data_IF_288444888099
#
_entry.id   IF_288444888099
#
_cell.length_a   1.000
_cell.length_b   1.000
_cell.length_c   1.000
_cell.angle_alpha   90.00
_cell.angle_beta   90.00
_cell.angle_gamma   90.00
#
_symmetry.space_group_name_H-M   'P 1'
#
loop_
_entity.id
_entity.type
_entity.pdbx_description
1 polymer ?
#
# COMPACT_ATOMS: atom_id res chain seq x y z
N UNK A 1 -2.20 -8.92 4.61
CA UNK A 1 -1.53 -7.76 3.56
C UNK A 1 -3.27 -6.61 3.86
N UNK A 2 -4.61 -7.21 3.96
CA UNK A 2 -5.92 -6.12 4.29
C UNK A 2 -5.60 -4.87 5.45
N UNK A 3 -4.77 -5.25 6.54
CA UNK A 3 -4.78 -4.37 7.51
C UNK A 3 -3.04 -4.10 8.23
N UNK A 4 -1.92 -4.59 7.53
CA UNK A 4 -0.75 -4.30 6.89
C UNK A 4 -0.57 -3.54 6.38
N UNK A 5 -0.83 -3.26 4.83
CA UNK A 5 -0.86 -2.94 4.09
C UNK A 5 -2.36 -2.84 3.07
N UNK A 6 -2.87 -1.50 3.59
CA UNK A 6 -4.33 -1.50 3.42
C UNK A 6 -4.69 -0.83 1.87
N UNK A 7 -5.71 -1.07 1.08
CA UNK A 7 -6.20 -0.62 -0.17
C UNK A 7 -7.18 0.09 0.34
N UNK A 8 -7.27 1.12 -0.92
CA UNK A 8 -8.94 1.63 -0.71
C UNK A 8 -9.58 0.42 -0.83
N UNK A 9 -11.08 0.90 0.11
CA UNK A 9 -12.26 -0.11 -0.57
C UNK A 9 -12.80 0.07 -2.21
N UNK A 10 -13.38 -0.81 -2.60
CA UNK A 10 -13.57 -1.03 -4.01
C UNK A 10 -12.51 -1.64 -4.63
N UNK A 11 -11.63 -1.78 -4.26
CA UNK A 11 -10.18 -2.45 -5.11
C UNK A 11 -10.71 -3.87 -5.01
N UNK A 12 -10.71 -4.43 -3.72
CA UNK A 12 -11.10 -5.90 -3.68
C UNK A 12 -12.61 -6.20 -3.04
N UNK A 13 -13.06 -7.47 -3.08
CA UNK A 13 -14.42 -7.73 -3.09
C UNK A 13 -15.02 -8.84 -1.60
N UNK A 14 -13.82 -9.26 -0.77
CA UNK A 14 -13.75 -10.34 0.33
C UNK A 14 -14.30 -9.47 1.17
N UNK A 15 -15.14 -9.49 2.07
CA UNK A 15 -15.67 -9.24 3.40
C UNK A 15 -14.56 -8.32 4.04
N UNK A 16 -13.13 -9.27 3.94
CA UNK A 16 -11.75 -8.59 4.36
C UNK A 16 -11.44 -7.42 3.68
N UNK A 17 -11.35 -7.66 2.38
CA UNK A 17 -11.01 -6.15 1.86
C UNK A 17 -11.97 -5.21 2.19
N UNK A 18 -13.51 -5.22 2.20
CA UNK A 18 -14.48 -4.01 2.49
C UNK A 18 -13.99 -3.43 3.93
N UNK A 19 -14.04 -4.32 4.80
CA UNK A 19 -13.92 -4.45 6.22
C UNK A 19 -12.53 -3.80 6.60
N UNK A 20 -11.51 -3.94 5.91
CA UNK A 20 -10.33 -3.29 6.26
C UNK A 20 -9.51 -2.20 5.22
N UNK A 21 -10.48 -1.95 4.22
CA UNK A 21 -9.93 -1.24 3.55
C UNK A 21 -10.17 -0.01 3.73
N UNK A 22 -9.33 1.25 3.05
CA UNK A 22 -9.12 2.56 3.35
C UNK A 22 -10.42 2.96 2.89
N UNK A 23 -11.37 4.50 3.38
CA UNK A 23 -12.25 4.65 2.51
C UNK A 23 -12.42 5.66 1.42
N UNK A 24 -10.77 6.58 1.57
CA UNK A 24 -10.37 7.86 1.09
C UNK A 24 -9.17 8.40 1.06
N UNK A 25 -8.77 9.42 0.58
CA UNK A 25 -7.23 10.19 0.66
C UNK A 25 -7.25 10.42 2.26
N UNK A 26 -8.13 11.14 2.60
CA UNK A 26 -8.27 11.48 4.05
C UNK A 26 -7.81 10.77 5.24
N UNK A 27 -8.87 9.55 5.09
CA UNK A 27 -8.70 8.23 5.68
C UNK A 27 -7.04 7.93 5.73
N UNK A 28 -6.93 7.85 4.87
CA UNK A 28 -4.96 7.38 4.20
C UNK A 28 -4.27 8.28 4.99
N UNK A 29 -3.93 9.47 4.97
CA UNK A 29 -3.80 10.76 5.75
C UNK A 29 -3.67 10.34 6.85
N UNK A 30 -4.72 10.06 7.79
CA UNK A 30 -5.42 10.06 9.29
C UNK A 30 -4.65 8.72 9.61
N UNK A 31 -4.72 7.86 8.88
CA UNK A 31 -4.05 5.98 9.39
C UNK A 31 -2.59 6.78 9.30
N UNK A 32 -1.95 7.42 8.91
CA UNK A 32 -0.05 8.03 8.79
C UNK A 32 -0.18 8.42 9.66
N UNK A 33 -0.97 9.45 10.27
CA UNK A 33 -0.87 10.28 11.40
C UNK A 33 -1.40 9.25 12.54
N UNK A 34 -1.68 8.15 12.82
CA UNK A 34 -1.92 8.18 14.02
C UNK A 34 -0.96 7.05 14.61
N UNK A 35 -0.40 7.39 15.71
CA UNK A 35 0.66 7.37 16.49
C UNK A 35 1.66 5.89 16.23
N UNK A 36 0.50 5.21 16.21
CA UNK A 36 0.82 3.24 16.17
C UNK A 36 0.81 2.69 14.70
N UNK A 37 -0.27 3.21 13.95
CA UNK A 37 -0.48 2.54 12.60
C UNK A 37 0.71 3.08 11.41
N UNK A 38 0.88 4.27 11.54
CA UNK A 38 1.65 5.28 10.67
C UNK A 38 3.28 4.29 10.79
N UNK A 39 3.40 4.52 11.96
CA UNK A 39 5.00 4.26 12.16
C UNK A 39 5.04 2.64 11.76
N UNK A 40 4.44 1.40 12.30
CA UNK A 40 3.92 0.40 11.52
C UNK A 40 3.83 -0.03 10.18
N UNK A 41 3.29 0.60 9.54
CA UNK A 41 3.32 0.64 8.52
C UNK A 41 4.97 0.86 7.43
N UNK A 42 5.21 2.36 8.08
CA UNK A 42 6.54 2.41 7.60
C UNK A 42 7.76 1.70 7.48
N UNK A 43 7.47 1.33 9.05
CA UNK A 43 8.45 0.12 9.54
C UNK A 43 8.52 -1.34 8.24
N UNK A 44 7.48 -1.48 8.08
CA UNK A 44 6.69 -2.66 6.88
C UNK A 44 7.14 -2.58 6.07
N UNK A 45 6.62 -1.58 5.59
CA UNK A 45 7.37 -0.93 4.14
C UNK A 45 8.89 -0.84 3.79
N UNK A 46 9.55 -0.88 5.03
CA UNK A 46 10.86 -0.45 4.48
C UNK A 46 11.98 -1.74 5.01
N UNK A 47 10.90 -2.56 5.52
CA UNK A 47 11.46 -4.24 6.13
C UNK A 47 11.50 -4.67 4.54
N UNK A 48 10.30 -4.76 3.75
CA UNK A 48 9.97 -5.20 2.03
C UNK A 48 11.22 -4.69 1.19
N UNK A 49 11.13 -3.47 1.23
CA UNK A 49 12.11 -2.61 0.35
C UNK A 49 13.59 -3.12 0.74
N UNK A 50 13.78 -3.77 2.08
CA UNK A 50 15.27 -4.36 2.23
C UNK A 50 15.31 -5.54 1.67
N UNK A 51 14.39 -6.37 1.22
CA UNK A 51 14.54 -7.86 0.58
C UNK A 51 15.17 -7.75 -0.78
N UNK A 52 15.81 -7.94 -1.09
CA UNK A 52 17.11 -8.82 -2.26
C UNK A 52 16.53 -9.41 -2.95
N UNK A 53 16.99 -9.58 -4.13
CA UNK A 53 16.86 -10.93 -5.10
C UNK A 53 15.82 -11.72 -4.98
N UNK A 54 14.25 -11.26 -4.88
CA UNK A 54 12.83 -11.56 -5.11
C UNK A 54 12.36 -10.66 -5.05
N UNK A 55 11.04 -11.02 -5.95
CA UNK A 55 10.35 -10.39 -6.69
C UNK A 55 8.59 -10.21 -5.45
N UNK A 56 7.43 -9.16 -5.99
CA UNK A 56 6.26 -9.31 -4.69
C UNK A 56 5.95 -10.57 -4.78
N UNK A 57 5.55 -11.35 -5.93
CA UNK A 57 5.44 -12.82 -6.13
C UNK A 57 5.61 -13.78 -5.21
N UNK A 58 7.25 -13.57 -5.01
CA UNK A 58 7.98 -14.20 -3.97
C UNK A 58 7.77 -14.30 -2.45
N UNK A 59 7.70 -13.23 -2.67
CA UNK A 59 7.42 -12.46 -0.83
C UNK A 59 5.74 -12.65 -0.31
N UNK A 60 5.20 -11.93 -1.21
CA UNK A 60 3.51 -12.27 -0.97
C UNK A 60 2.68 -12.89 -1.68
N UNK A 61 3.03 -13.87 -3.11
CA UNK A 61 2.23 -14.79 -3.48
C UNK A 61 0.62 -13.77 -4.18
N UNK A 62 0.19 -14.29 -5.27
CA UNK A 62 -1.00 -13.95 -5.65
C UNK A 62 -2.23 -14.09 -4.77
N UNK A 63 -3.25 -13.02 -4.39
CA UNK A 63 -3.40 -12.15 -4.78
C UNK A 63 -2.50 -10.63 -4.33
N UNK A 64 -1.83 -10.71 -3.07
CA UNK A 64 -1.07 -10.08 -2.38
C UNK A 64 -0.12 -9.03 -2.79
N UNK A 65 0.55 -9.54 -3.68
CA UNK A 65 1.99 -9.21 -4.58
C UNK A 65 0.98 -7.71 -5.20
N UNK A 66 -0.24 -8.08 -5.73
CA UNK A 66 -0.83 -6.43 -6.58
C UNK A 66 -1.59 -5.96 -5.39
N UNK A 67 -2.08 -5.86 -4.38
CA UNK A 67 -2.30 -5.54 -3.18
C UNK A 67 -1.79 -4.62 -2.59
N UNK A 68 0.14 -5.12 -2.22
CA UNK A 68 0.83 -4.13 -2.17
C UNK A 68 1.15 -3.15 -2.73
N UNK A 69 1.22 -2.94 -4.18
CA UNK A 69 0.97 -1.81 -5.33
C UNK A 69 0.02 -0.65 -4.80
N UNK A 70 -0.97 -1.79 -4.85
CA UNK A 70 -2.11 -0.85 -5.08
C UNK A 70 -1.98 0.36 -3.41
N UNK A 71 -2.07 -0.52 -2.46
CA UNK A 71 -1.36 -0.27 -1.05
C UNK A 71 -0.34 1.32 -0.97
N UNK A 72 0.63 0.58 -1.19
CA UNK A 72 1.82 1.50 -1.61
C UNK A 72 1.82 3.10 -3.03
N UNK A 73 0.71 2.86 -3.82
CA UNK A 73 0.41 3.99 -4.34
C UNK A 73 -0.81 4.86 -3.70
N UNK A 74 -1.94 4.06 -2.90
CA UNK A 74 -2.33 4.89 -1.54
C UNK A 74 -1.76 6.10 -1.26
N UNK A 75 -0.36 5.35 -0.19
CA UNK A 75 -0.10 5.96 1.04
C UNK A 75 1.21 6.89 0.31
N UNK A 76 1.48 6.50 -0.87
CA UNK A 76 2.55 7.85 -1.45
C UNK A 76 1.91 9.07 -2.14
N UNK A 77 0.14 8.79 -2.59
CA UNK A 77 -0.44 10.16 -2.54
C UNK A 77 -0.67 10.63 -1.46
N UNK A 78 -1.24 9.70 -0.27
CA UNK A 78 -1.42 10.17 1.11
C UNK A 78 -0.46 11.49 1.59
N UNK A 79 1.01 10.72 1.63
CA UNK A 79 2.29 11.29 2.11
C UNK A 79 3.21 11.44 1.02
N UNK A 80 3.23 12.67 0.07
CA UNK A 80 4.19 12.70 -0.86
C UNK A 80 5.67 12.72 -0.51
N UNK A 81 5.80 13.17 0.86
CA UNK A 81 7.15 13.26 1.35
C UNK A 81 7.69 12.13 1.81
N UNK A 82 7.15 11.30 2.42
CA UNK A 82 7.01 9.75 2.92
C UNK A 82 8.27 9.08 1.56
N UNK A 83 9.44 8.96 1.55
CA UNK A 83 9.81 8.41 0.20
C UNK A 83 9.70 6.78 0.08
N UNK A 84 9.65 6.40 1.52
CA UNK A 84 9.03 4.89 1.31
C UNK A 84 8.34 3.99 0.61
N UNK A 85 7.48 4.66 0.54
CA UNK A 85 6.25 3.88 -0.48
C UNK A 85 6.67 4.09 -2.17
N UNK A 86 7.02 5.09 -2.56
CA UNK A 86 7.74 5.60 -3.91
C UNK A 86 8.61 4.75 -4.30
N UNK A 87 9.97 4.63 -3.00
CA UNK A 87 10.60 3.44 -3.35
C UNK A 87 10.17 2.04 -3.50
N UNK A 88 9.42 1.69 -3.00
CA UNK A 88 8.69 -0.19 -3.03
C UNK A 88 8.03 0.40 -4.07
N UNK A 89 7.40 1.15 -4.96
CA UNK A 89 7.19 1.26 -6.36
C UNK A 89 8.05 1.19 -7.49
N UNK A 90 8.65 2.07 -7.12
CA UNK A 90 10.16 1.73 -8.15
C UNK A 90 10.50 0.39 -8.10
N UNK A 91 11.05 -0.06 -7.13
CA UNK A 91 11.50 -1.69 -6.93
C UNK A 91 10.62 -2.49 -7.40
N UNK A 92 9.45 -2.67 -7.35
CA UNK A 92 8.41 -4.05 -7.08
C UNK A 92 7.41 -3.74 -7.80
N UNK A 93 7.29 -2.53 -8.44
CA UNK A 93 5.90 -2.37 -8.84
C UNK A 93 6.46 -1.33 -10.63
N UNK A 94 7.33 -1.59 -10.90
CA UNK A 94 7.69 -0.94 -12.33
C UNK A 94 8.03 0.67 -11.96
N UNK A 95 7.86 1.25 -10.74
CA UNK A 95 7.71 2.93 -10.89
C UNK A 95 6.29 3.04 -10.80
N UNK A 96 5.17 2.14 -11.39
CA UNK A 96 4.27 2.56 -11.73
C UNK A 96 3.00 2.57 -10.87
N UNK A 97 2.32 3.53 -10.52
CA UNK A 97 1.60 3.87 -9.20
C UNK A 97 0.14 2.83 -10.20
N UNK A 98 -0.28 2.13 -8.93
CA UNK A 98 -2.03 1.24 -9.44
C UNK A 98 -3.09 1.94 -9.76
N UNK A 99 -3.19 1.82 -11.35
CA UNK A 99 -4.14 2.86 -12.28
C UNK A 99 -5.71 2.49 -11.15
N UNK A 100 -5.97 1.91 -10.65
CA UNK A 100 -6.92 1.23 -10.13
C UNK A 100 -7.09 1.73 -8.43
N UNK A 101 -6.39 1.96 -8.22
CA UNK A 101 -6.19 2.88 -6.99
C UNK A 101 -6.31 4.21 -7.26
N UNK A 102 -5.88 4.99 -8.16
CA UNK A 102 -5.57 6.37 -8.73
C UNK A 102 -7.05 7.19 -9.17
N UNK A 103 -7.51 6.17 -9.95
CA UNK A 103 -8.76 6.34 -10.35
C UNK A 103 -9.95 6.66 -9.50
N UNK A 104 -9.78 6.16 -8.02
CA UNK A 104 -10.28 5.59 -6.96
C UNK A 104 -10.06 7.16 -5.82
N UNK A 105 -9.06 7.68 -6.51
CA UNK A 105 -8.99 9.36 -5.53
C UNK A 105 -9.00 10.09 -6.34
N UNK A 106 -9.66 10.20 -7.20
CA UNK A 106 -10.32 10.90 -8.16
C UNK A 106 -11.70 11.15 -7.90
#
# INVERSE_FOLDING_TARGET
MWFIFPQLKGLGHSAMAQRFGIASKGEAEAYLQHPTLGPRLLECTRLVNQIEGRSLYDIFDSPDDMKFCSSMTLFSRAAPGEGAFLAALDKFCGGEPDPRTLALLE
#
